data_IF_215279060014
#
_entry.id   IF_215279060014
#
_cell.length_a   1.000
_cell.length_b   1.000
_cell.length_c   1.000
_cell.angle_alpha   90.00
_cell.angle_beta   90.00
_cell.angle_gamma   90.00
#
_symmetry.space_group_name_H-M   'P 1'
#
loop_
_entity.id
_entity.type
_entity.pdbx_description
1 polymer ?
#
# COMPACT_ATOMS: atom_id res chain seq x y z
N UNK A 1 -11.62 -14.15 -17.69
CA UNK A 1 -12.21 -13.46 -16.07
C UNK A 1 -10.80 -13.21 -15.17
N UNK A 2 -9.75 -14.17 -14.83
CA UNK A 2 -8.75 -13.56 -14.02
C UNK A 2 -7.78 -12.96 -14.50
N UNK A 3 -7.26 -12.43 -15.84
CA UNK A 3 -6.49 -11.24 -16.07
C UNK A 3 -7.59 -9.72 -15.38
N UNK A 4 -8.57 -9.60 -16.09
CA UNK A 4 -9.24 -8.18 -15.82
C UNK A 4 -9.26 -8.18 -14.24
N UNK A 5 -9.18 -9.36 -13.37
CA UNK A 5 -9.35 -9.24 -11.66
C UNK A 5 -7.64 -8.69 -11.20
N UNK A 6 -7.19 -9.29 -11.94
CA UNK A 6 -5.96 -8.83 -11.74
C UNK A 6 -5.30 -7.12 -11.92
N UNK A 7 -5.88 -6.84 -13.39
CA UNK A 7 -5.51 -5.34 -13.91
C UNK A 7 -6.64 -4.25 -12.42
N UNK A 8 -7.67 -4.95 -12.07
CA UNK A 8 -8.22 -4.24 -11.48
C UNK A 8 -7.79 -4.03 -9.48
N UNK A 9 -6.68 -4.96 -9.52
CA UNK A 9 -6.04 -5.01 -8.38
C UNK A 9 -4.72 -3.91 -8.64
N UNK A 10 -3.90 -3.93 -9.55
CA UNK A 10 -3.19 -3.10 -9.97
C UNK A 10 -3.48 -1.40 -10.22
N UNK A 11 -4.82 -1.54 -10.81
CA UNK A 11 -5.56 -0.16 -10.57
C UNK A 11 -5.86 0.80 -9.30
N UNK A 12 -6.45 -0.39 -8.88
CA UNK A 12 -6.63 0.09 -6.93
C UNK A 12 -5.45 0.44 -6.53
N UNK A 13 -4.07 -0.53 -6.51
CA UNK A 13 -2.64 -0.04 -5.74
C UNK A 13 -2.97 1.63 -6.10
N UNK A 14 -2.77 1.92 -7.74
CA UNK A 14 -2.37 3.04 -8.17
C UNK A 14 -3.21 4.06 -7.24
N UNK A 15 -4.59 3.58 -7.38
CA UNK A 15 -5.93 5.00 -7.23
C UNK A 15 -5.50 4.95 -5.51
N UNK A 16 -5.17 4.56 -4.65
CA UNK A 16 -4.81 4.47 -3.88
C UNK A 16 -3.74 5.38 -3.43
N UNK A 17 -2.33 4.79 -3.70
CA UNK A 17 -0.87 5.29 -3.55
C UNK A 17 -0.59 6.17 -4.24
N UNK A 18 -1.46 6.87 -5.49
CA UNK A 18 -1.00 7.73 -6.53
C UNK A 18 -1.24 9.47 -5.31
N UNK A 19 -2.65 9.75 -5.22
CA UNK A 19 -3.24 11.13 -4.22
C UNK A 19 -1.84 10.84 -2.91
N UNK A 20 -1.67 9.73 -2.17
CA UNK A 20 -0.78 9.52 -0.77
C UNK A 20 0.66 10.08 -1.47
N UNK A 21 1.07 9.54 -3.12
CA UNK A 21 2.58 10.47 -3.16
C UNK A 21 2.39 11.40 -3.07
N UNK A 22 1.05 12.32 -3.98
CA UNK A 22 1.05 13.73 -4.15
C UNK A 22 1.39 14.39 -3.07
N UNK A 23 0.59 14.33 -2.21
CA UNK A 23 0.59 15.05 -0.63
C UNK A 23 2.22 14.54 -0.05
N UNK A 24 3.13 13.45 -0.15
CA UNK A 24 3.92 13.33 -0.04
C UNK A 24 5.22 14.23 -0.86
N UNK A 25 4.73 14.28 -1.47
CA UNK A 25 5.67 15.56 -2.82
C UNK A 25 5.79 16.91 -2.78
N UNK A 26 4.18 17.51 -2.42
CA UNK A 26 3.51 18.55 -2.18
C UNK A 26 3.96 19.35 -0.79
N UNK A 27 3.66 18.53 0.00
CA UNK A 27 3.76 19.16 1.45
C UNK A 27 5.12 19.31 1.93
N UNK A 28 6.20 18.86 1.60
CA UNK A 28 7.50 19.03 2.36
C UNK A 28 7.76 19.32 3.75
N UNK A 29 7.19 20.62 4.41
CA UNK A 29 7.11 20.72 5.48
C UNK A 29 6.19 19.93 6.59
N UNK A 30 4.99 19.83 6.01
CA UNK A 30 4.11 19.17 6.58
C UNK A 30 4.00 17.75 7.55
N UNK A 31 3.66 17.49 8.61
CA UNK A 31 3.12 16.17 8.59
C UNK A 31 2.98 15.34 7.75
N UNK A 32 3.80 13.90 7.22
CA UNK A 32 3.49 12.64 6.23
C UNK A 32 1.29 12.89 6.91
N UNK A 33 0.55 13.17 5.96
CA UNK A 33 -0.41 13.09 6.24
C UNK A 33 -1.11 11.68 6.24
N UNK A 34 -0.01 10.59 5.48
CA UNK A 34 -0.43 9.26 5.27
C UNK A 34 -0.19 8.50 6.41
N UNK A 35 0.15 9.10 7.32
CA UNK A 35 0.92 8.28 8.84
C UNK A 35 0.38 9.64 9.84
N UNK A 36 -0.81 10.22 9.36
CA UNK A 36 -1.62 11.24 10.38
C UNK A 36 -0.92 12.06 11.55
N UNK A 37 0.25 12.29 10.59
CA UNK A 37 1.17 13.02 11.61
C UNK A 37 1.85 11.77 12.95
N UNK A 38 1.43 10.80 13.27
CA UNK A 38 1.85 10.30 14.14
C UNK A 38 3.35 9.59 14.19
N UNK A 39 4.41 9.89 13.42
CA UNK A 39 5.54 9.90 13.06
C UNK A 39 6.22 11.34 12.83
N UNK A 40 7.43 11.80 13.38
CA UNK A 40 7.99 12.72 13.01
C UNK A 40 8.40 12.78 12.30
N UNK A 41 8.33 13.90 11.20
CA UNK A 41 8.89 14.22 10.08
C UNK A 41 10.24 14.47 10.24
N UNK A 42 10.88 13.38 9.43
CA UNK A 42 12.22 13.75 9.43
C UNK A 42 12.68 13.99 7.71
N UNK A 43 13.52 14.49 7.20
CA UNK A 43 13.10 14.63 5.46
C UNK A 43 13.82 13.45 4.78
N UNK A 44 14.95 12.22 5.52
CA UNK A 44 14.93 11.03 5.18
C UNK A 44 14.20 9.96 5.26
N UNK A 45 13.30 10.36 6.39
CA UNK A 45 12.53 9.29 6.38
C UNK A 45 11.46 9.37 5.07
N UNK A 46 10.96 10.88 4.92
CA UNK A 46 9.86 11.01 3.93
C UNK A 46 10.86 10.97 2.76
N UNK A 47 11.64 10.85 2.30
CA UNK A 47 12.36 10.78 1.16
C UNK A 47 12.35 8.93 0.68
N UNK A 48 12.70 8.24 1.35
CA UNK A 48 13.22 7.06 1.44
C UNK A 48 11.23 6.84 1.52
N UNK A 49 10.49 6.79 1.92
CA UNK A 49 9.19 6.15 2.08
C UNK A 49 8.74 6.76 0.70
N UNK A 50 8.53 7.81 0.37
CA UNK A 50 8.71 8.46 -1.04
C UNK A 50 8.79 7.73 -2.10
N UNK A 51 10.24 7.48 -2.09
CA UNK A 51 10.78 6.67 -3.28
C UNK A 51 10.56 5.57 -3.56
N UNK A 52 10.57 4.30 -2.08
CA UNK A 52 9.90 3.32 -2.08
C UNK A 52 8.31 3.30 -2.68
N UNK A 53 7.54 3.90 -1.83
CA UNK A 53 6.34 4.31 -2.54
C UNK A 53 5.78 4.68 -4.35
N UNK A 54 6.88 5.39 -5.31
CA UNK A 54 6.69 5.80 -5.97
C UNK A 54 7.92 4.52 -6.76
N UNK A 55 8.15 3.64 -6.45
CA UNK A 55 8.92 2.83 -7.53
C UNK A 55 7.26 1.30 -7.24
N UNK A 56 7.13 1.20 -6.34
CA UNK A 56 6.00 0.84 -5.70
C UNK A 56 4.30 0.88 -6.70
N UNK A 57 4.49 2.28 -7.16
CA UNK A 57 3.34 2.71 -7.99
C UNK A 57 4.02 2.43 -9.41
N UNK A 58 5.18 2.70 -9.73
CA UNK A 58 5.33 2.31 -11.15
C UNK A 58 5.54 0.90 -11.77
N UNK A 59 5.84 0.29 -10.60
CA UNK A 59 5.57 -1.46 -10.40
C UNK A 59 4.28 -1.74 -10.86
N UNK A 60 3.16 -1.10 -10.11
CA UNK A 60 1.61 -1.31 -10.03
C UNK A 60 1.24 -0.53 -11.75
N UNK A 61 1.89 0.62 -12.08
CA UNK A 61 1.41 0.61 -13.61
C UNK A 61 1.91 -0.32 -14.63
N UNK A 62 3.05 -0.83 -14.37
CA UNK A 62 3.59 -1.79 -15.53
C UNK A 62 2.61 -3.07 -15.38
N UNK A 63 2.36 -3.21 -14.24
CA UNK A 63 1.42 -4.94 -13.89
C UNK A 63 -0.08 -4.76 -14.58
N UNK A 64 -0.43 -3.17 -14.41
CA UNK A 64 -1.74 -3.17 -15.23
C UNK A 64 -1.37 -3.88 -16.35
N UNK A 65 -0.42 -3.76 -17.33
CA UNK A 65 -0.58 -3.55 -18.95
C UNK A 65 0.29 -5.33 -18.60
N UNK A 66 1.05 -5.54 -18.20
CA UNK A 66 1.53 -7.01 -18.02
C UNK A 66 1.18 -7.92 -16.75
N UNK A 67 0.00 -7.83 -16.26
CA UNK A 67 -0.47 -8.24 -14.88
C UNK A 67 0.19 -9.72 -14.69
N UNK A 68 0.32 -10.43 -15.30
CA UNK A 68 0.69 -11.88 -14.41
C UNK A 68 2.54 -11.90 -14.52
N UNK A 69 3.27 -11.30 -15.22
CA UNK A 69 4.46 -11.08 -14.83
C UNK A 69 4.98 -10.01 -13.62
N UNK A 70 3.99 -9.41 -13.55
CA UNK A 70 4.19 -8.36 -12.13
C UNK A 70 3.78 -9.24 -11.14
N UNK A 71 2.88 -10.32 -11.23
CA UNK A 71 2.42 -10.99 -9.60
C UNK A 71 3.15 -10.91 -8.77
N UNK A 72 4.15 -11.34 -8.60
CA UNK A 72 5.30 -11.12 -7.30
C UNK A 72 5.03 -9.74 -6.65
N UNK A 73 4.78 -8.66 -7.41
CA UNK A 73 4.74 -7.35 -6.80
C UNK A 73 3.52 -7.65 -6.50
N UNK A 74 2.30 -8.15 -6.89
CA UNK A 74 0.79 -7.96 -5.94
C UNK A 74 1.02 -8.82 -4.67
N UNK A 75 1.95 -9.71 -4.86
CA UNK A 75 1.91 -10.66 -3.35
C UNK A 75 3.18 -10.04 -2.55
N UNK A 76 3.97 -9.14 -2.45
CA UNK A 76 4.93 -8.79 -2.17
C UNK A 76 4.16 -7.57 -1.37
N UNK A 77 3.06 -6.71 -2.10
CA UNK A 77 2.52 -5.23 -1.36
C UNK A 77 1.59 -6.04 -0.72
N UNK A 78 0.97 -7.19 -0.82
CA UNK A 78 0.55 -8.40 0.28
C UNK A 78 1.01 -8.41 1.77
N UNK A 79 2.05 -9.03 1.11
CA UNK A 79 3.30 -9.49 2.36
C UNK A 79 3.66 -8.07 3.70
N UNK A 80 4.08 -7.15 2.72
CA UNK A 80 4.43 -5.58 3.56
C UNK A 80 3.26 -5.22 3.93
N UNK A 81 1.50 -5.17 3.48
CA UNK A 81 1.04 -4.44 4.14
C UNK A 81 0.45 -5.37 5.18
N UNK A 82 0.56 -6.57 5.47
CA UNK A 82 0.23 -7.25 6.17
C UNK A 82 1.59 -7.25 7.73
N UNK A 83 2.46 -7.48 7.03
CA UNK A 83 3.37 -7.10 7.71
C UNK A 83 3.52 -6.13 8.48
N UNK A 84 2.98 -4.80 8.02
CA UNK A 84 2.94 -3.40 8.97
C UNK A 84 1.44 -3.18 9.45
N UNK A 85 0.28 -3.72 9.31
CA UNK A 85 -0.72 -4.25 10.23
C UNK A 85 0.26 -5.18 11.56
N UNK A 86 0.45 -5.85 11.64
CA UNK A 86 0.97 -6.96 12.53
C UNK A 86 2.23 -6.24 13.26
N UNK A 87 3.02 -5.62 12.56
CA UNK A 87 4.27 -5.45 13.69
C UNK A 87 3.99 -3.67 13.88
N UNK A 88 3.05 -3.00 13.51
CA UNK A 88 2.86 -1.87 13.51
C UNK A 88 1.63 -1.19 14.58
N UNK A 89 0.33 -1.75 13.80
CA UNK A 89 -0.62 -1.67 14.29
C UNK A 89 -1.62 -1.93 15.70
N UNK A 90 -1.28 -3.49 15.11
CA UNK A 90 -1.61 -4.19 16.55
C UNK A 90 -0.83 -4.16 17.85
N UNK A 91 0.16 -3.71 17.87
CA UNK A 91 0.76 -3.54 18.77
C UNK A 91 0.56 -2.30 19.86
N UNK A 92 -0.15 -1.30 18.70
CA UNK A 92 -0.47 -0.05 19.17
C UNK A 92 -1.93 0.07 19.74
N UNK A 93 -2.67 -0.61 18.73
CA UNK A 93 -3.82 -1.09 19.47
C UNK A 93 -3.95 -1.73 20.54
N UNK A 94 -3.48 -2.81 20.88
CA UNK A 94 -3.23 -3.61 22.02
C UNK A 94 -2.64 -2.98 23.24
N UNK A 95 -1.81 -1.87 23.10
CA UNK A 95 -1.38 -0.80 24.28
C UNK A 95 -2.41 0.40 24.33
N UNK A 96 -3.38 0.34 23.51
CA UNK A 96 -4.70 1.78 23.71
C UNK A 96 -4.33 2.63 23.23
N UNK A 97 -3.50 2.67 22.43
CA UNK A 97 -2.74 3.81 21.90
C UNK A 97 -3.45 4.21 20.09
N UNK A 98 -4.93 3.70 20.18
CA UNK A 98 -5.69 4.13 18.76
C UNK A 98 -4.93 5.21 18.03
N UNK A 99 -5.18 6.54 19.00
CA UNK A 99 -4.62 7.63 18.12
C UNK A 99 -3.17 7.61 17.41
N UNK A 100 -2.46 6.64 17.70
CA UNK A 100 -1.05 6.67 16.59
C UNK A 100 -1.04 5.68 15.90
N UNK A 101 -2.40 5.47 15.75
CA UNK A 101 -2.59 4.41 14.44
C UNK A 101 -3.08 5.09 13.03
N UNK A 102 -2.88 5.13 12.09
CA UNK A 102 -3.08 6.31 10.87
C UNK A 102 -4.01 5.52 10.20
N UNK A 103 -5.41 5.30 10.59
CA UNK A 103 -6.72 5.08 10.46
C UNK A 103 -6.63 4.55 8.61
N UNK A 104 -6.73 6.02 8.31
CA UNK A 104 -6.81 5.71 6.91
C UNK A 104 -6.01 4.94 6.29
N UNK A 105 -4.78 4.76 6.17
CA UNK A 105 -3.79 4.09 5.69
C UNK A 105 -3.89 2.52 5.79
N UNK A 106 -4.40 1.91 7.05
CA UNK A 106 -4.33 0.88 8.13
C UNK A 106 -6.08 0.36 7.36
N UNK A 107 -6.63 0.98 7.22
CA UNK A 107 -7.95 0.54 6.61
C UNK A 107 -7.76 0.07 5.17
N UNK A 108 -7.12 1.26 4.76
CA UNK A 108 -6.88 0.39 2.78
C UNK A 108 -6.25 -0.78 3.17
N UNK A 109 -4.77 -0.89 4.25
CA UNK A 109 -3.94 -1.86 4.50
C UNK A 109 -4.87 -3.32 4.48
N UNK A 110 -5.69 -3.03 5.65
CA UNK A 110 -6.78 -4.12 5.98
C UNK A 110 -7.42 -4.76 4.46
N UNK A 111 -7.86 -4.22 3.62
CA UNK A 111 -8.84 -4.41 2.75
C UNK A 111 -8.11 -4.99 1.25
N UNK A 112 -6.99 -4.52 1.41
CA UNK A 112 -5.77 -5.28 0.69
C UNK A 112 -5.87 -6.49 0.79
N UNK A 113 -5.17 -6.32 2.16
CA UNK A 113 -4.69 -8.04 3.03
C UNK A 113 -5.70 -8.44 3.11
N UNK A 114 -6.83 -8.44 2.95
CA UNK A 114 -8.38 -9.74 2.86
C UNK A 114 -8.32 -9.79 1.42
N UNK A 115 -8.63 -9.08 0.67
CA UNK A 115 -9.15 -9.31 -0.99
C UNK A 115 -7.87 -9.61 -1.55
N UNK A 116 -6.74 -9.23 -1.73
CA UNK A 116 -5.99 -9.58 -2.73
C UNK A 116 -5.75 -10.98 -2.34
N UNK A 117 -5.55 -11.40 -1.61
CA UNK A 117 -5.25 -12.92 -1.84
C UNK A 117 -6.02 -13.86 -2.64
N UNK A 118 -7.02 -13.26 -2.12
CA UNK A 118 -8.67 -13.93 -3.38
C UNK A 118 -8.16 -13.52 -4.94
N UNK A 119 -7.88 -12.18 -5.14
CA UNK A 119 -7.86 -11.95 -6.49
C UNK A 119 -6.60 -12.68 -7.10
N UNK A 120 -5.33 -12.82 -6.41
CA UNK A 120 -4.20 -13.27 -6.89
C UNK A 120 -4.57 -15.05 -7.14
N UNK A 121 -5.35 -15.82 -6.14
CA UNK A 121 -5.64 -17.07 -6.54
C UNK A 121 -6.95 -17.11 -7.87
N UNK A 122 -7.48 -15.93 -8.21
CA UNK A 122 -8.85 -16.60 -9.21
C UNK A 122 -7.65 -16.11 -10.56
N UNK A 123 -6.60 -15.07 -10.33
CA UNK A 123 -6.08 -14.74 -11.44
C UNK A 123 -4.90 -15.85 -12.05
N UNK A 124 -4.61 -16.72 -11.10
CA UNK A 124 -3.59 -17.56 -11.11
C UNK A 124 -4.49 -18.87 -11.83
N UNK A 125 -5.48 -19.34 -10.98
CA UNK A 125 -6.64 -20.19 -11.26
C UNK A 125 -7.33 -20.26 -13.19
N UNK A 126 -6.97 -19.15 -13.47
CA UNK A 126 -8.21 -18.34 -14.78
C UNK A 126 -7.04 -18.68 -15.96
N UNK A 127 -5.53 -18.78 -15.98
CA UNK A 127 -5.10 -19.09 -16.89
C UNK A 127 -4.68 -20.20 -17.01
#
# INVERSE_FOLDING_TARGET
MGILVLKAAYALNVLILAPVLVSMYSDVNAPIRALQGTIENSEGLRLLVASLWSAILLLSLAGFFWPNLFLPVLILQVVYKSLFLLTYCIPKLRAGKVENVPIGLSISFLLIVLTYPILIFYGLSAN
#
